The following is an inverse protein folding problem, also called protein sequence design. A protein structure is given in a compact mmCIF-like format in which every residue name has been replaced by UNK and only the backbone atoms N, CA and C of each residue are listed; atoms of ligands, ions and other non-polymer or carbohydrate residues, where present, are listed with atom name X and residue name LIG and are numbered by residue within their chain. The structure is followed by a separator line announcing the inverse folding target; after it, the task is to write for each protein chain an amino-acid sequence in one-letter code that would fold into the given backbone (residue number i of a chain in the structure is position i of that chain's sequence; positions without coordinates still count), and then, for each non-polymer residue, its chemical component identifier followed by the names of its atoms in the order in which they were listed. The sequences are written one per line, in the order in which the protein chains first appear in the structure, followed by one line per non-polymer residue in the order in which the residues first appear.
data_IF_990809128335
#
_entry.id   IF_990809128335
#
_cell.length_a   1.000
_cell.length_b   1.000
_cell.length_c   1.000
_cell.angle_alpha   90.00
_cell.angle_beta   90.00
_cell.angle_gamma   90.00
#
_symmetry.space_group_name_H-M   'P 1'
#
loop_
_entity.id
_entity.type
_entity.pdbx_description
1 polymer ?
#
# COMPACT_ATOMS: atom_id res chain seq x y z
N UNK A 1 26.94 0.75 1.33
CA UNK A 1 25.43 0.21 1.09
C UNK A 1 24.54 0.57 2.42
N UNK A 2 23.47 1.20 2.58
CA UNK A 2 22.88 1.24 3.75
C UNK A 2 22.05 0.82 4.07
N UNK A 3 21.65 0.49 5.33
CA UNK A 3 20.61 -0.52 5.56
C UNK A 3 19.38 -0.34 5.50
N UNK A 4 18.92 1.20 5.43
CA UNK A 4 17.79 1.52 5.72
C UNK A 4 16.65 1.53 4.53
N UNK A 5 16.28 0.40 3.92
CA UNK A 5 15.11 0.55 3.02
C UNK A 5 14.31 -0.63 3.71
N UNK A 6 13.06 -0.11 3.99
CA UNK A 6 11.76 -1.42 4.36
C UNK A 6 11.52 -2.45 3.67
N UNK A 7 12.82 -2.69 2.53
CA UNK A 7 12.63 -3.90 1.90
C UNK A 7 12.95 -5.47 2.50
N UNK A 8 11.93 -5.79 3.68
CA UNK A 8 11.81 -6.52 3.88
C UNK A 8 10.73 -7.46 3.90
N UNK A 9 9.58 -5.99 4.04
CA UNK A 9 7.88 -6.46 3.83
C UNK A 9 7.60 -7.59 2.77
N UNK A 10 8.28 -6.35 1.73
CA UNK A 10 7.35 -6.23 0.04
C UNK A 10 8.58 -6.25 -0.81
N UNK A 11 9.59 -7.04 -0.51
CA UNK A 11 10.80 -7.26 -1.63
C UNK A 11 10.25 -8.24 -2.89
N UNK A 12 9.39 -9.23 -2.16
CA UNK A 12 9.38 -10.65 -2.82
C UNK A 12 7.93 -10.97 -3.52
N UNK A 13 7.08 -9.47 -3.06
CA UNK A 13 6.16 -9.72 -4.03
C UNK A 13 5.69 -8.87 -5.56
N UNK A 14 5.29 -9.35 -5.85
CA UNK A 14 4.59 -9.52 -7.63
C UNK A 14 4.61 -7.65 -7.59
N UNK A 15 5.18 -7.04 -8.43
CA UNK A 15 4.47 -5.76 -9.10
C UNK A 15 3.27 -5.60 -9.22
N UNK A 16 2.37 -6.28 -9.71
CA UNK A 16 0.89 -6.19 -10.51
C UNK A 16 -0.42 -6.48 -9.13
N UNK A 17 0.77 -6.90 -7.84
CA UNK A 17 -0.22 -7.06 -6.63
C UNK A 17 -0.53 -5.65 -6.18
N UNK A 18 0.68 -4.26 -6.70
CA UNK A 18 0.04 -2.90 -6.34
C UNK A 18 -0.47 -1.87 -7.29
N UNK A 19 -2.14 -1.87 -6.69
CA UNK A 19 -3.17 -1.30 -7.31
C UNK A 19 -3.05 0.11 -6.56
N UNK A 20 -3.26 1.25 -7.65
CA UNK A 20 -3.46 2.75 -6.76
C UNK A 20 -4.39 3.38 -7.78
N UNK A 21 -5.25 4.05 -6.80
CA UNK A 21 -6.41 4.62 -7.91
C UNK A 21 -5.80 6.11 -7.29
N UNK A 22 -6.00 7.17 -7.92
CA UNK A 22 -6.38 8.36 -7.73
C UNK A 22 -7.65 9.35 -8.08
N UNK A 23 -8.43 9.31 -7.23
CA UNK A 23 -9.48 10.20 -7.23
C UNK A 23 -9.70 11.36 -7.00
N UNK A 24 -10.19 12.58 -7.67
CA UNK A 24 -10.62 13.68 -7.67
C UNK A 24 -11.65 14.22 -6.70
N UNK A 25 -11.20 14.55 -5.39
CA UNK A 25 -12.95 14.95 -4.44
C UNK A 25 -13.04 16.49 -4.90
N UNK A 26 -13.91 17.15 -5.32
CA UNK A 26 -14.80 18.02 -5.46
C UNK A 26 -14.10 19.10 -4.07
N UNK A 27 -14.07 20.31 -4.18
CA UNK A 27 -14.02 20.99 -3.40
C UNK A 27 -15.15 21.41 -2.19
N UNK A 28 -16.32 21.27 -3.03
CA UNK A 28 -17.57 20.92 -1.39
C UNK A 28 -17.88 19.70 -1.27
N UNK A 29 -17.11 18.83 -0.91
CA UNK A 29 -16.98 17.36 -0.46
C UNK A 29 -15.82 17.16 0.27
N UNK A 30 -14.93 17.46 0.28
CA UNK A 30 -14.16 17.05 1.59
C UNK A 30 -13.89 18.30 2.49
N UNK A 31 -13.94 17.83 4.11
CA UNK A 31 -14.20 18.37 5.16
C UNK A 31 -13.80 18.04 5.87
N UNK A 32 -12.63 18.38 6.96
CA UNK A 32 -11.85 17.84 8.55
C UNK A 32 -12.34 19.47 9.21
N UNK A 33 -12.55 18.63 10.20
CA UNK A 33 -13.53 19.53 11.50
C UNK A 33 -14.65 19.85 11.50
N UNK A 34 -15.44 19.82 9.95
CA UNK A 34 -16.29 20.52 9.97
C UNK A 34 -15.79 21.68 8.76
N UNK A 35 -14.81 22.07 8.75
CA UNK A 35 -14.74 23.18 7.47
C UNK A 35 -14.06 22.41 6.11
N UNK A 36 -14.53 23.18 5.05
CA UNK A 36 -13.62 22.95 3.53
C UNK A 36 -12.53 22.46 3.73
N UNK A 37 -11.64 21.18 3.04
CA UNK A 37 -10.15 20.96 2.87
C UNK A 37 -9.70 20.58 1.35
N UNK A 38 -9.00 22.12 0.87
CA UNK A 38 -9.43 21.97 -0.37
C UNK A 38 -7.45 21.84 -0.83
N UNK A 39 -7.18 21.67 0.35
CA UNK A 39 -5.80 21.59 0.27
C UNK A 39 -5.03 19.88 1.10
N UNK A 40 -6.30 18.93 0.76
CA UNK A 40 -5.90 17.83 1.67
C UNK A 40 -5.57 16.78 0.63
N UNK A 41 -4.56 15.50 1.16
CA UNK A 41 -4.62 14.54 0.38
C UNK A 41 -5.35 13.18 1.43
N UNK A 42 -6.17 12.62 1.39
CA UNK A 42 -6.82 10.90 2.13
C UNK A 42 -5.99 9.72 1.78
N UNK A 43 -5.17 9.22 2.20
CA UNK A 43 -4.70 7.82 1.40
C UNK A 43 -5.55 6.65 2.49
N UNK A 44 -6.10 5.91 1.99
CA UNK A 44 -6.74 4.46 2.39
C UNK A 44 -5.86 3.57 1.86
N UNK A 45 -5.67 2.47 2.55
CA UNK A 45 -4.71 1.25 2.14
C UNK A 45 -5.17 0.06 2.57
N UNK A 46 -5.56 -0.95 2.05
CA UNK A 46 -5.92 -2.20 2.14
C UNK A 46 -4.55 -3.15 2.39
N UNK A 47 -4.08 -3.57 2.99
CA UNK A 47 -2.92 -4.54 3.07
C UNK A 47 -3.80 -5.92 3.24
N UNK A 48 -3.26 -6.87 2.18
CA UNK A 48 -4.14 -8.29 1.60
C UNK A 48 -2.96 -9.44 2.03
N UNK A 49 -1.78 -9.02 1.11
CA UNK A 49 -0.90 -10.01 0.85
C UNK A 49 0.06 -10.27 2.05
N UNK A 50 0.29 -9.24 3.20
CA UNK A 50 0.85 -9.32 4.26
C UNK A 50 0.07 -8.85 5.30
N UNK A 51 0.46 -9.44 6.69
CA UNK A 51 -0.15 -8.84 7.57
C UNK A 51 1.50 -8.64 8.74
N UNK A 52 1.65 -6.97 9.06
CA UNK A 52 2.84 -6.51 9.80
C UNK A 52 2.41 -6.71 11.76
N UNK A 53 2.48 -7.57 12.58
CA UNK A 53 2.33 -8.23 13.58
C UNK A 53 2.60 -7.10 14.69
N UNK A 54 4.28 -6.73 14.50
CA UNK A 54 4.98 -5.87 15.25
C UNK A 54 5.07 -4.55 15.12
N UNK A 55 4.96 -3.78 16.35
CA UNK A 55 4.96 -2.36 16.07
C UNK A 55 6.09 -1.87 15.53
N UNK A 56 7.36 -2.41 15.73
CA UNK A 56 8.70 -1.70 14.87
C UNK A 56 8.50 -1.40 13.64
N UNK A 57 8.02 -3.01 13.12
CA UNK A 57 7.74 -2.73 11.54
C UNK A 57 6.47 -2.04 10.99
N UNK A 58 5.51 -2.22 11.83
CA UNK A 58 4.47 -0.96 11.39
C UNK A 58 4.99 0.34 11.61
N UNK A 59 5.29 0.58 12.70
CA UNK A 59 6.25 2.50 12.32
C UNK A 59 7.30 2.72 11.46
N UNK A 60 8.25 1.58 10.84
CA UNK A 60 9.43 1.60 9.70
C UNK A 60 8.66 1.78 8.70
N UNK A 61 7.60 0.33 8.13
CA UNK A 61 6.71 0.94 7.25
C UNK A 61 5.94 2.67 7.01
N UNK A 62 5.10 2.88 8.07
CA UNK A 62 4.45 4.06 8.10
C UNK A 62 5.55 5.30 7.35
N UNK A 63 6.90 5.20 8.52
CA UNK A 63 7.75 6.47 8.04
C UNK A 63 8.38 6.43 6.34
N UNK A 64 8.21 5.11 6.32
CA UNK A 64 8.98 5.02 4.89
C UNK A 64 8.00 5.46 3.44
N UNK A 65 6.69 4.89 3.95
CA UNK A 65 5.82 5.32 2.98
C UNK A 65 5.52 6.81 3.00
N UNK A 66 5.40 7.40 4.21
CA UNK A 66 5.77 9.38 4.68
C UNK A 66 7.30 9.65 3.25
N UNK A 67 8.21 9.32 3.79
CA UNK A 67 9.27 9.74 2.95
C UNK A 67 9.08 9.36 1.50
N UNK A 68 8.38 8.41 1.38
CA UNK A 68 8.05 7.98 -0.17
C UNK A 68 7.31 9.35 -0.98
N UNK A 69 6.54 9.99 -0.15
CA UNK A 69 4.80 10.96 -0.61
C UNK A 69 5.70 12.09 -0.54
N UNK A 70 6.38 12.24 0.24
CA UNK A 70 6.70 13.65 0.64
C UNK A 70 6.89 14.64 -0.34
N UNK A 71 7.76 14.74 -1.43
CA UNK A 71 7.64 14.96 -2.74
C UNK A 71 6.58 15.35 -3.30
N UNK A 72 5.48 14.43 -3.14
CA UNK A 72 4.16 14.79 -4.24
C UNK A 72 3.06 15.40 -2.99
N UNK A 73 3.43 15.39 -2.05
CA UNK A 73 2.30 16.01 -1.15
C UNK A 73 3.13 16.95 0.09
N UNK A 74 3.55 16.38 0.94
CA UNK A 74 3.87 17.36 2.06
C UNK A 74 5.00 18.34 1.71
N UNK A 75 6.15 18.23 0.97
CA UNK A 75 6.93 19.60 0.31
C UNK A 75 5.87 20.46 -0.75
N UNK A 76 4.79 20.14 -1.56
CA UNK A 76 4.31 21.11 -2.00
C UNK A 76 3.41 22.01 -1.08
N UNK A 77 3.27 21.89 0.26
CA UNK A 77 2.14 22.37 1.22
C UNK A 77 0.82 21.75 1.28
N UNK A 78 0.47 21.11 0.75
CA UNK A 78 -0.55 19.97 1.30
C UNK A 78 -0.52 19.18 2.81
N UNK A 79 -1.53 19.08 3.06
CA UNK A 79 -2.05 18.39 4.22
C UNK A 79 -2.34 17.10 3.82
N UNK A 80 -2.25 16.11 4.94
CA UNK A 80 -2.42 14.69 4.65
C UNK A 80 -2.78 13.74 5.63
N UNK A 81 -3.16 12.72 5.46
CA UNK A 81 -3.55 11.59 6.69
C UNK A 81 -3.71 10.01 5.78
N UNK A 82 -3.17 9.33 6.04
CA UNK A 82 -3.11 8.08 5.84
C UNK A 82 -3.46 6.99 6.79
N UNK A 83 -4.27 5.86 6.72
CA UNK A 83 -4.23 4.75 7.46
C UNK A 83 -4.22 3.20 6.34
N UNK A 84 -4.28 2.37 6.88
CA UNK A 84 -3.88 0.74 6.42
C UNK A 84 -4.88 0.12 7.55
N UNK A 85 -5.96 -0.84 6.64
CA UNK A 85 -6.72 -1.58 6.93
C UNK A 85 -6.08 -3.00 6.84
N UNK A 86 -5.43 -4.27 7.63
CA UNK A 86 -5.37 -5.27 7.22
C UNK A 86 -6.53 -6.07 6.90
N UNK A 87 -6.31 -6.97 5.24
CA UNK A 87 -7.74 -7.68 5.76
C UNK A 87 -7.88 -9.02 5.21
N UNK A 88 -8.68 -10.25 5.39
CA UNK A 88 -8.30 -11.86 5.54
C UNK A 88 -7.41 -11.58 3.76
N UNK A 89 -6.62 -12.36 3.55
CA UNK A 89 -5.74 -13.28 2.68
C UNK A 89 -6.65 -14.17 2.04
N UNK A 90 -7.18 -14.91 3.28
CA UNK A 90 -8.15 -16.09 2.53
C UNK A 90 -9.52 -15.57 1.46
N UNK A 91 -9.50 -14.35 1.49
CA UNK A 91 -11.18 -13.73 0.98
C UNK A 91 -10.62 -12.88 -0.17
N UNK A 92 -9.01 -13.13 -0.73
CA UNK A 92 -9.08 -13.02 -1.63
C UNK A 92 -8.69 -13.67 -3.37
N UNK A 93 -8.77 -12.98 -4.23
CA UNK A 93 -8.78 -13.73 -5.88
C UNK A 93 -8.14 -12.22 -6.48
N UNK A 94 -7.31 -12.93 -7.62
CA UNK A 94 -6.86 -12.36 -8.63
C UNK A 94 -7.40 -12.88 -10.02
N UNK A 95 -8.18 -12.18 -10.73
CA UNK A 95 -8.95 -13.39 -12.23
C UNK A 95 -9.60 -14.23 -11.83
N UNK A 96 -10.02 -14.20 -10.47
CA UNK A 96 -10.90 -15.94 -10.17
C UNK A 96 -9.38 -16.31 -9.50
N UNK A 97 -8.52 -16.42 -9.20
CA UNK A 97 -7.25 -17.40 -9.11
C UNK A 97 -6.69 -17.08 -7.55
N UNK A 98 -6.66 -17.75 -6.63
CA UNK A 98 -6.28 -17.78 -5.40
C UNK A 98 -4.57 -17.53 -5.34
N UNK A 99 -4.57 -16.19 -4.79
CA UNK A 99 -2.71 -15.56 -4.79
C UNK A 99 -2.23 -16.79 -4.09
N UNK A 100 -0.97 -17.67 -4.53
CA UNK A 100 0.17 -18.42 -4.03
C UNK A 100 0.31 -17.80 -2.33
N UNK A 101 0.61 -18.87 -1.61
CA UNK A 101 0.97 -18.62 -0.22
C UNK A 101 2.30 -18.04 -0.71
N UNK A 102 3.13 -16.46 0.41
CA UNK A 102 4.20 -16.17 0.25
C UNK A 102 5.06 -16.98 0.74
N UNK A 103 5.97 -16.82 -0.08
CA UNK A 103 7.49 -17.93 -0.58
C UNK A 103 7.29 -19.05 -1.05
N UNK A 104 6.92 -19.05 -1.81
CA UNK A 104 6.48 -20.62 -2.68
C UNK A 104 6.76 -20.26 -4.16
N UNK A 105 7.17 -21.57 -4.33
CA UNK A 105 7.75 -21.60 -6.08
C UNK A 105 6.60 -20.30 -6.62
N UNK A 106 5.25 -20.99 -6.94
CA UNK A 106 4.06 -20.20 -7.20
C UNK A 106 4.02 -18.36 -7.13
N UNK A 107 4.56 -18.67 -6.00
CA UNK A 107 4.63 -17.24 -5.70
C UNK A 107 5.63 -16.22 -5.98
N UNK A 108 6.96 -16.85 -6.59
CA UNK A 108 7.95 -16.74 -7.26
C UNK A 108 7.97 -16.40 -9.13
N UNK A 109 7.12 -17.52 -9.37
CA UNK A 109 6.40 -17.04 -11.05
C UNK A 109 5.86 -16.59 -10.64
N UNK A 110 4.74 -16.09 -9.92
CA UNK A 110 3.69 -14.98 -10.13
C UNK A 110 4.52 -13.55 -10.06
N UNK A 111 5.66 -13.43 -9.40
CA UNK A 111 6.70 -12.43 -9.28
C UNK A 111 7.50 -11.95 -10.19
N UNK A 112 8.28 -13.30 -10.98
CA UNK A 112 9.12 -12.96 -12.10
C UNK A 112 8.16 -12.67 -13.30
N UNK A 113 7.31 -13.23 -13.65
CA UNK A 113 5.90 -13.02 -14.68
C UNK A 113 5.02 -11.97 -14.74
N UNK A 114 4.88 -11.22 -13.32
CA UNK A 114 4.35 -10.43 -13.24
C UNK A 114 3.14 -10.12 -13.67
N UNK A 115 2.39 -11.35 -13.57
CA UNK A 115 0.74 -11.77 -13.75
C UNK A 115 0.33 -12.82 -12.77
N UNK A 116 -1.02 -13.08 -12.73
CA UNK A 116 -1.53 -14.06 -12.11
C UNK A 116 -1.59 -15.24 -13.27
N UNK A 117 -1.27 -16.22 -12.89
CA UNK A 117 -1.47 -17.93 -13.21
C UNK A 117 -1.72 -18.90 -12.32
N UNK A 118 -2.31 -19.72 -13.43
CA UNK A 118 -2.92 -21.16 -12.41
C UNK A 118 -1.69 -22.32 -12.24
N UNK A 119 -2.24 -22.77 -11.02
CA UNK A 119 -1.20 -23.79 -10.39
C UNK A 119 -1.85 -25.22 -9.73
#
# INVERSE_FOLDING_TARGET
MSPDHPRLVYRDLPSFYVGVVFEAVPKSAFYIGGKPANDFVRIAVDHIARQINDDETKQRFLAAVAKQLAPYIAERGLRWEMHVDETPFSLWTIQGIRPPVPGTPQGETWRTENRPSAY
#
